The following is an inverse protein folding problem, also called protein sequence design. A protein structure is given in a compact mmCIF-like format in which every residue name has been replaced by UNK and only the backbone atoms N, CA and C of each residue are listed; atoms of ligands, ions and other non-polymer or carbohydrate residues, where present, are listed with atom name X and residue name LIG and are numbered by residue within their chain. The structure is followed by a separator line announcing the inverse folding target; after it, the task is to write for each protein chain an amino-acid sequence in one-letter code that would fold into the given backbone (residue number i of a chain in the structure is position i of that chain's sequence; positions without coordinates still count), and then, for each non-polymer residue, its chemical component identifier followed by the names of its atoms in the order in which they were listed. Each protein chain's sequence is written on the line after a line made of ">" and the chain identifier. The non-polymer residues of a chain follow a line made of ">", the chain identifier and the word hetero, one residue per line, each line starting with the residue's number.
data_IF_194089345609
#
_entry.id   IF_194089345609
#
_cell.length_a   1.000
_cell.length_b   1.000
_cell.length_c   1.000
_cell.angle_alpha   90.00
_cell.angle_beta   90.00
_cell.angle_gamma   90.00
#
_symmetry.space_group_name_H-M   'P 1'
#
loop_
_entity.id
_entity.type
_entity.pdbx_description
1 polymer ?
#
# COMPACT_ATOMS: atom_id res chain seq x y z
N UNK A 1 -8.48 -10.00 31.94
CA UNK A 1 -7.37 -10.75 31.50
C UNK A 1 -6.79 -9.97 33.15
N UNK A 2 -6.02 -11.22 33.86
CA UNK A 2 -5.33 -10.34 35.11
C UNK A 2 -3.69 -10.61 35.02
N UNK A 3 -3.04 -9.58 35.19
CA UNK A 3 -1.48 -10.38 34.65
C UNK A 3 -1.08 -9.35 35.99
N UNK A 4 -0.33 -10.53 36.82
CA UNK A 4 0.12 -10.59 38.55
C UNK A 4 -0.53 -9.19 38.95
N UNK A 5 -0.28 -8.39 39.01
CA UNK A 5 -1.22 -7.38 40.00
C UNK A 5 -2.11 -6.60 39.29
N UNK A 6 -2.16 -6.01 38.00
CA UNK A 6 -2.67 -5.27 37.24
C UNK A 6 -4.05 -6.23 36.53
N UNK A 7 -5.03 -5.38 36.09
CA UNK A 7 -6.43 -5.91 35.81
C UNK A 7 -6.29 -5.02 34.57
N UNK A 8 -6.25 -6.07 32.98
CA UNK A 8 -6.72 -5.28 31.73
C UNK A 8 -8.28 -5.97 31.35
N UNK A 9 -8.87 -4.96 31.01
CA UNK A 9 -10.04 -5.18 30.40
C UNK A 9 -10.22 -4.40 28.62
N UNK A 10 -10.56 -5.38 28.02
CA UNK A 10 -11.14 -4.61 26.20
C UNK A 10 -12.74 -4.19 26.70
N UNK A 11 -12.75 -3.31 25.46
CA UNK A 11 -14.17 -2.69 25.52
C UNK A 11 -14.35 -2.18 23.66
N UNK A 12 -15.22 -3.00 23.17
CA UNK A 12 -15.38 -3.04 21.39
C UNK A 12 -16.85 -1.82 21.49
N UNK A 13 -17.00 -1.12 20.43
CA UNK A 13 -18.28 -0.37 19.93
C UNK A 13 -18.35 -0.81 18.29
N UNK A 14 -19.13 -1.73 18.20
CA UNK A 14 -20.23 -1.31 16.84
C UNK A 14 -20.25 -0.32 16.11
N UNK A 15 -20.06 0.61 14.86
CA UNK A 15 -20.58 1.49 14.58
C UNK A 15 -21.45 1.72 13.27
N UNK A 16 -22.65 2.29 12.91
CA UNK A 16 -22.86 2.21 11.90
C UNK A 16 -22.29 3.15 10.72
N UNK A 17 -22.36 2.79 9.35
CA UNK A 17 -21.26 3.25 8.41
C UNK A 17 -21.35 5.49 8.72
N UNK A 18 -22.61 5.69 8.74
CA UNK A 18 -23.26 7.30 9.10
C UNK A 18 -22.54 7.39 10.37
N UNK A 19 -21.99 6.83 11.59
CA UNK A 19 -21.37 7.22 12.52
C UNK A 19 -20.12 7.18 12.24
N UNK A 20 -19.59 6.61 11.49
CA UNK A 20 -17.93 6.63 10.61
C UNK A 20 -17.16 7.53 10.81
N UNK A 21 -17.99 8.96 10.08
CA UNK A 21 -17.51 9.78 9.79
C UNK A 21 -17.71 10.98 11.08
N UNK A 22 -17.96 10.23 12.25
CA UNK A 22 -17.74 10.97 13.66
C UNK A 22 -16.65 10.65 14.19
N UNK A 23 -15.81 11.54 15.53
CA UNK A 23 -14.93 11.08 16.10
C UNK A 23 -15.55 10.49 17.63
N UNK A 24 -14.77 9.74 18.07
CA UNK A 24 -15.62 8.46 19.09
C UNK A 24 -14.08 8.49 19.92
N UNK A 25 -15.33 8.75 21.34
CA UNK A 25 -14.00 8.89 22.27
C UNK A 25 -14.46 7.74 23.69
N UNK A 26 -13.55 6.80 24.29
CA UNK A 26 -13.65 6.16 25.25
C UNK A 26 -13.21 6.73 26.18
N UNK A 27 -13.44 6.86 27.57
CA UNK A 27 -13.37 7.06 28.57
C UNK A 27 -13.26 6.26 29.81
N UNK A 28 -12.08 6.34 30.44
CA UNK A 28 -11.55 4.84 31.00
C UNK A 28 -12.00 5.74 32.38
N UNK A 29 -12.68 5.69 32.81
CA UNK A 29 -13.05 5.71 34.75
C UNK A 29 -12.36 4.94 35.83
N UNK A 30 -11.84 5.58 36.79
CA UNK A 30 -10.95 4.73 37.84
C UNK A 30 -10.58 5.69 39.25
N UNK A 31 -11.01 4.57 40.18
CA UNK A 31 -10.85 5.25 41.20
C UNK A 31 -9.85 6.04 42.10
N UNK A 32 -8.84 5.28 41.15
CA UNK A 32 -7.45 5.67 41.71
C UNK A 32 -6.76 6.89 40.57
N UNK A 33 -7.45 7.59 39.86
CA UNK A 33 -6.98 8.62 38.78
C UNK A 33 -6.87 9.59 40.02
N UNK A 34 -5.98 10.79 39.80
CA UNK A 34 -5.32 11.35 40.29
C UNK A 34 -6.01 12.73 40.34
N UNK A 35 -6.89 13.36 40.98
CA UNK A 35 -7.45 14.61 40.63
C UNK A 35 -8.72 14.68 40.32
N UNK A 36 -9.44 12.88 39.93
CA UNK A 36 -10.83 13.10 39.33
C UNK A 36 -10.94 13.26 38.00
N UNK A 37 -9.59 13.01 37.47
CA UNK A 37 -9.98 13.81 35.93
C UNK A 37 -9.84 11.89 35.11
N UNK A 38 -10.88 11.88 34.43
CA UNK A 38 -10.79 10.48 33.54
C UNK A 38 -9.88 10.26 32.39
N UNK A 39 -9.59 8.86 32.42
CA UNK A 39 -8.38 9.00 31.10
C UNK A 39 -9.52 8.73 29.80
N UNK A 40 -9.01 9.62 28.49
CA UNK A 40 -9.58 9.53 27.72
C UNK A 40 -8.41 9.04 26.52
N UNK A 41 -9.41 7.99 25.53
CA UNK A 41 -8.99 7.72 24.36
C UNK A 41 -9.58 8.27 23.06
N UNK A 42 -8.91 8.80 22.39
CA UNK A 42 -9.69 9.99 21.28
C UNK A 42 -9.94 8.59 19.96
N UNK A 43 -10.46 8.45 19.33
CA UNK A 43 -10.82 7.80 18.20
C UNK A 43 -10.77 8.53 17.20
N UNK A 44 -10.00 8.94 15.96
CA UNK A 44 -10.87 9.77 15.16
C UNK A 44 -11.28 9.02 14.25
N UNK A 45 -12.14 10.06 13.18
CA UNK A 45 -13.27 9.68 12.32
C UNK A 45 -12.46 8.63 11.32
N UNK A 46 -12.96 7.31 10.92
CA UNK A 46 -12.25 6.75 9.86
C UNK A 46 -12.34 7.08 8.38
N UNK A 47 -13.56 8.30 8.42
CA UNK A 47 -13.85 8.06 7.03
C UNK A 47 -13.23 9.84 6.67
N UNK A 48 -12.74 10.53 7.20
CA UNK A 48 -12.34 11.67 6.98
C UNK A 48 -11.31 11.39 6.23
N UNK A 49 -10.57 10.62 6.69
CA UNK A 49 -8.92 10.46 5.88
C UNK A 49 -9.25 9.86 4.56
N UNK A 50 -10.32 9.43 3.97
CA UNK A 50 -11.14 9.08 2.85
C UNK A 50 -11.09 10.26 1.69
N UNK A 51 -11.37 11.15 1.66
CA UNK A 51 -11.78 12.19 1.61
C UNK A 51 -10.57 13.03 -0.13
N UNK A 52 -9.92 12.70 0.59
CA UNK A 52 -8.51 13.34 -0.21
C UNK A 52 -7.20 12.89 -0.09
N UNK A 53 -6.98 12.25 -0.92
CA UNK A 53 -5.09 11.80 -1.51
C UNK A 53 -5.19 10.04 -1.96
N UNK A 54 -4.30 10.00 -2.96
CA UNK A 54 -4.17 8.39 -2.67
C UNK A 54 -2.80 8.03 -2.55
N UNK A 55 -2.83 7.77 -1.08
CA UNK A 55 -1.81 7.78 -0.06
C UNK A 55 -2.10 6.50 1.18
N UNK A 56 -3.14 6.04 0.63
CA UNK A 56 -2.95 4.44 1.80
C UNK A 56 -1.73 3.83 1.45
N UNK A 57 -1.37 3.26 2.35
CA UNK A 57 0.35 2.36 2.61
C UNK A 57 0.12 1.26 1.62
N UNK A 58 -0.80 0.92 1.52
CA UNK A 58 -1.27 -0.22 0.66
C UNK A 58 -1.27 0.25 -0.87
N UNK A 59 -1.76 1.27 -1.27
CA UNK A 59 -2.08 1.71 -2.82
C UNK A 59 -0.64 2.37 -3.55
N UNK A 60 0.65 2.72 -2.36
CA UNK A 60 1.61 3.27 -2.88
C UNK A 60 2.29 2.09 -2.96
N UNK A 61 2.04 0.42 -2.54
CA UNK A 61 3.08 -0.23 -2.72
C UNK A 61 2.97 -0.70 -4.03
N UNK A 62 1.23 -1.08 -4.65
CA UNK A 62 0.88 -1.56 -5.35
C UNK A 62 1.01 -0.61 -6.66
N UNK A 63 1.25 0.56 -6.69
CA UNK A 63 1.81 1.41 -7.64
C UNK A 63 3.43 1.10 -8.11
N UNK A 64 3.90 1.46 -7.13
CA UNK A 64 5.45 1.07 -7.12
C UNK A 64 5.59 -0.13 -7.97
N UNK A 65 4.56 -1.87 -7.42
CA UNK A 65 5.04 -3.06 -8.28
C UNK A 65 4.37 -2.63 -9.67
N UNK A 66 3.78 -2.06 -10.04
CA UNK A 66 3.12 -1.77 -11.04
C UNK A 66 4.20 -1.32 -12.08
N UNK A 67 5.08 -0.41 -11.42
CA UNK A 67 5.92 0.52 -12.18
C UNK A 67 7.47 -0.60 -12.36
N UNK A 68 7.91 -1.29 -11.42
CA UNK A 68 8.77 -1.89 -11.52
C UNK A 68 8.23 -3.07 -12.90
N UNK A 69 7.46 -3.75 -13.00
CA UNK A 69 6.80 -4.47 -14.01
C UNK A 69 6.66 -4.39 -15.45
N UNK A 70 6.40 -2.80 -15.43
CA UNK A 70 6.56 -2.20 -16.29
C UNK A 70 7.96 -1.51 -17.29
N UNK A 71 8.89 -1.19 -16.41
CA UNK A 71 9.69 -1.00 -16.57
C UNK A 71 10.89 -2.30 -16.73
N UNK A 72 10.74 -3.68 -16.12
CA UNK A 72 10.88 -4.91 -16.31
C UNK A 72 10.95 -5.08 -18.07
N UNK A 73 9.44 -5.28 -18.12
CA UNK A 73 9.24 -5.48 -19.29
C UNK A 73 9.14 -5.27 -20.33
N UNK A 74 9.14 -3.95 -20.65
CA UNK A 74 9.50 -2.65 -21.54
C UNK A 74 11.56 -2.88 -21.45
N UNK A 75 12.12 -3.35 -20.90
CA UNK A 75 13.75 -3.75 -20.66
C UNK A 75 13.55 -5.13 -21.55
N UNK A 76 12.79 -6.17 -21.17
CA UNK A 76 12.77 -7.19 -21.96
C UNK A 76 12.27 -7.05 -23.67
N UNK A 77 11.34 -6.25 -23.59
CA UNK A 77 10.76 -6.07 -24.90
C UNK A 77 12.00 -5.48 -26.00
N UNK A 78 12.97 -4.24 -25.30
CA UNK A 78 13.77 -3.74 -25.95
C UNK A 78 15.03 -4.77 -26.67
N UNK A 79 15.42 -5.61 -25.21
CA UNK A 79 16.39 -6.45 -25.80
C UNK A 79 16.24 -7.73 -26.81
N UNK A 80 14.84 -8.16 -27.09
CA UNK A 80 13.98 -9.16 -27.71
C UNK A 80 13.96 -8.34 -29.29
N UNK A 81 13.66 -7.09 -29.38
CA UNK A 81 13.88 -6.49 -30.17
C UNK A 81 15.20 -6.13 -30.98
N UNK A 82 16.29 -6.31 -30.25
CA UNK A 82 17.62 -5.94 -30.57
C UNK A 82 18.42 -7.53 -30.84
N UNK A 83 17.84 -8.08 -30.65
CA UNK A 83 18.38 -10.41 -30.84
C UNK A 83 17.59 -9.98 -32.35
N UNK A 84 16.12 -10.02 -31.95
CA UNK A 84 15.42 -10.21 -33.35
C UNK A 84 15.67 -9.82 -34.45
N UNK A 85 16.27 -8.31 -34.82
CA UNK A 85 16.64 -7.34 -35.64
C UNK A 85 18.57 -8.01 -35.70
N UNK A 86 19.27 -8.65 -35.09
CA UNK A 86 20.68 -9.03 -35.03
C UNK A 86 20.35 -10.69 -36.24
N UNK A 87 19.24 -11.02 -35.51
CA UNK A 87 18.94 -12.17 -36.55
C UNK A 87 18.50 -12.27 -37.47
N UNK A 88 17.33 -11.62 -37.46
CA UNK A 88 16.97 -11.39 -39.00
C UNK A 88 18.01 -10.73 -39.88
N UNK A 89 18.80 -10.11 -39.37
CA UNK A 89 19.57 -8.54 -40.08
C UNK A 89 20.82 -9.43 -41.10
N UNK A 90 20.85 -10.71 -40.53
CA UNK A 90 21.59 -11.49 -41.31
C UNK A 90 20.97 -12.72 -42.51
N UNK A 91 20.02 -11.88 -43.78
CA UNK A 91 19.77 -12.61 -44.95
C UNK A 91 20.59 -12.34 -45.99
N UNK A 92 21.71 -12.76 -46.15
CA UNK A 92 22.60 -12.81 -47.18
C UNK A 92 22.40 -11.31 -48.51
N UNK A 93 22.74 -10.28 -47.81
CA UNK A 93 23.59 -9.31 -49.10
C UNK A 93 24.71 -9.55 -49.50
N UNK A 94 25.34 -10.86 -49.67
CA UNK A 94 26.72 -11.14 -50.40
C UNK A 94 25.92 -11.58 -51.59
N UNK A 95 25.53 -10.32 -52.45
CA UNK A 95 25.77 -10.46 -54.14
C UNK A 95 26.45 -11.56 -55.01
N UNK A 96 26.23 -12.34 -55.62
CA UNK A 96 26.70 -13.29 -56.59
C UNK A 96 27.93 -11.94 -57.02
N UNK A 97 29.31 -12.89 -57.12
CA UNK A 97 30.08 -11.86 -57.75
C UNK A 97 31.30 -13.54 -58.37
N UNK A 98 30.74 -13.90 -59.16
CA UNK A 98 31.50 -14.89 -60.36
C UNK A 98 31.72 -14.26 -61.55
N UNK A 99 33.02 -13.25 -61.53
CA UNK A 99 32.90 -13.10 -62.91
C UNK A 99 34.47 -14.21 -63.22
N UNK A 100 33.96 -14.54 -65.08
CA UNK A 100 35.07 -15.04 -65.10
C UNK A 100 34.45 -16.80 -65.44
#
# INVERSE_FOLDING_TARGET
>A
MKTKDKYMKFSWLTVTDVSMDNEHKSIVKHKSNKGGVDQEILFPSINKDFKTDLTTPLQLMNISVCYIYTLLLFKSLVYSAIITTHFLGRPALYGNGKSS
#
